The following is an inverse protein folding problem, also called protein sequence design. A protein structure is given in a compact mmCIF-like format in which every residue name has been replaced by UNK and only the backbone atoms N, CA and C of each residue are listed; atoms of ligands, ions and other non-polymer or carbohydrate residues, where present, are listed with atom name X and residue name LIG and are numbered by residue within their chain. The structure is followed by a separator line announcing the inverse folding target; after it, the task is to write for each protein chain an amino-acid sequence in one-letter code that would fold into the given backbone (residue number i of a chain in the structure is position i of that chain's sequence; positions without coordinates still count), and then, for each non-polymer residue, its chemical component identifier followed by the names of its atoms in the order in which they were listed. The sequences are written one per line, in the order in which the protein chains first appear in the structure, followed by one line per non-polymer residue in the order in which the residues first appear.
data_IF_877315156011
#
_entry.id   IF_877315156011
#
_cell.length_a   1.000
_cell.length_b   1.000
_cell.length_c   1.000
_cell.angle_alpha   90.00
_cell.angle_beta   90.00
_cell.angle_gamma   90.00
#
_symmetry.space_group_name_H-M   'P 1'
#
loop_
_entity.id
_entity.type
_entity.pdbx_description
1 polymer ?
#
# COMPACT_ATOMS: atom_id res chain seq x y z
N UNK A 1 -11.17 20.07 -36.24
CA UNK A 1 -11.53 19.39 -35.46
C UNK A 1 -10.82 20.01 -33.75
N UNK A 2 -10.80 20.36 -33.35
CA UNK A 2 -10.46 21.27 -31.54
C UNK A 2 -10.45 19.77 -30.54
N UNK A 3 -8.90 19.25 -30.52
CA UNK A 3 -9.07 18.49 -29.21
C UNK A 3 -9.36 18.82 -28.44
N UNK A 4 -10.53 18.24 -27.31
CA UNK A 4 -10.93 18.91 -25.92
C UNK A 4 -9.52 18.12 -25.13
N UNK A 5 -8.22 19.20 -24.77
CA UNK A 5 -7.27 18.64 -24.02
C UNK A 5 -8.52 18.24 -22.36
N UNK A 6 -8.68 17.25 -22.39
CA UNK A 6 -9.63 17.01 -21.00
C UNK A 6 -8.52 17.02 -20.01
N UNK A 7 -8.35 17.74 -18.82
CA UNK A 7 -7.11 17.00 -17.87
C UNK A 7 -7.53 16.29 -16.74
N UNK A 8 -7.26 15.17 -16.64
CA UNK A 8 -7.29 14.06 -15.53
C UNK A 8 -6.41 14.86 -14.16
N UNK A 9 -7.55 14.27 -13.00
CA UNK A 9 -7.24 14.49 -11.86
C UNK A 9 -7.20 13.22 -10.75
N UNK A 10 -6.45 13.15 -9.66
CA UNK A 10 -6.46 11.69 -8.82
C UNK A 10 -7.22 12.25 -7.20
N UNK A 11 -8.30 12.12 -7.47
CA UNK A 11 -8.98 12.03 -6.09
C UNK A 11 -8.67 10.98 -4.42
N UNK A 12 -9.16 11.00 -3.94
CA UNK A 12 -9.29 10.53 -2.46
C UNK A 12 -10.83 10.53 -2.10
N UNK A 13 -12.19 9.80 -2.87
CA UNK A 13 -13.29 10.11 -2.41
C UNK A 13 -13.72 9.23 -1.04
N UNK A 14 -13.77 10.17 -0.01
CA UNK A 14 -14.65 9.27 1.31
C UNK A 14 -15.76 9.13 1.35
N UNK A 15 -16.45 7.72 1.68
CA UNK A 15 -17.90 7.60 1.61
C UNK A 15 -18.21 7.61 3.42
N UNK A 16 -19.39 8.12 3.12
CA UNK A 16 -20.32 8.30 4.52
C UNK A 16 -19.99 7.01 5.47
N UNK A 17 -20.74 5.77 4.80
CA UNK A 17 -20.81 4.61 5.12
C UNK A 17 -20.22 3.66 4.42
N UNK A 18 -20.95 2.34 4.74
CA UNK A 18 -20.84 0.96 3.83
C UNK A 18 -21.82 0.49 3.73
N UNK A 19 -22.90 1.29 3.18
CA UNK A 19 -24.33 0.58 2.77
C UNK A 19 -24.60 -0.27 2.06
N UNK A 20 -24.95 -1.72 1.89
CA UNK A 20 -24.93 -2.43 0.96
C UNK A 20 -23.60 -3.21 0.83
N UNK A 21 -22.76 -3.20 1.61
CA UNK A 21 -21.43 -3.65 1.62
C UNK A 21 -21.61 -5.27 3.36
N UNK A 22 -21.63 -6.54 2.05
CA UNK A 22 -21.88 -7.42 2.78
C UNK A 22 -20.47 -8.72 2.92
N UNK A 23 -19.78 -8.07 2.18
CA UNK A 23 -18.53 -8.74 1.90
C UNK A 23 -17.44 -8.13 3.37
N UNK A 24 -17.13 -9.31 3.63
CA UNK A 24 -16.26 -9.01 4.55
C UNK A 24 -14.68 -9.02 3.67
N UNK A 25 -13.96 -8.13 3.85
CA UNK A 25 -12.83 -7.71 3.18
C UNK A 25 -11.02 -8.56 3.82
N UNK A 26 -11.94 -9.37 4.60
CA UNK A 26 -10.58 -10.41 5.29
C UNK A 26 -10.49 -11.36 4.58
N UNK A 27 -8.72 -12.34 4.58
CA UNK A 27 -8.63 -12.93 4.15
C UNK A 27 -8.69 -14.64 4.79
N UNK A 28 -9.31 -15.65 4.86
CA UNK A 28 -9.30 -16.98 5.69
C UNK A 28 -8.90 -16.69 7.07
N UNK A 29 -7.51 -16.79 6.32
CA UNK A 29 -6.51 -17.07 8.04
C UNK A 29 -6.63 -15.20 8.60
N UNK A 30 -7.06 -14.34 8.37
CA UNK A 30 -7.21 -13.24 9.05
C UNK A 30 -8.25 -13.92 9.92
N UNK A 31 -9.86 -14.12 9.12
CA UNK A 31 -10.67 -14.70 10.08
C UNK A 31 -10.73 -15.43 11.18
N UNK A 32 -9.99 -16.53 10.57
CA UNK A 32 -9.26 -17.88 11.14
C UNK A 32 -8.82 -17.11 13.11
N UNK A 33 -7.66 -16.00 12.75
CA UNK A 33 -6.85 -15.73 14.10
C UNK A 33 -7.54 -14.05 14.63
N UNK A 34 -8.89 -14.03 14.15
CA UNK A 34 -9.87 -13.22 14.67
C UNK A 34 -10.25 -14.33 15.77
N UNK A 35 -11.32 -15.36 15.16
CA UNK A 35 -11.64 -15.90 16.49
C UNK A 35 -11.05 -16.94 17.40
N UNK A 36 -9.58 -16.89 16.84
CA UNK A 36 -8.77 -17.37 17.62
C UNK A 36 -8.47 -16.79 19.39
N UNK A 37 -8.26 -15.58 18.72
CA UNK A 37 -8.55 -14.40 19.39
C UNK A 37 -9.69 -13.53 20.44
N UNK A 38 -10.65 -14.16 20.29
CA UNK A 38 -11.96 -13.47 20.55
C UNK A 38 -12.08 -11.72 20.07
N UNK A 39 -11.79 -12.03 19.07
CA UNK A 39 -11.70 -10.36 18.00
C UNK A 39 -12.77 -10.52 17.27
N UNK A 40 -14.02 -9.87 17.58
CA UNK A 40 -15.33 -9.62 16.31
C UNK A 40 -14.79 -9.00 15.10
N UNK A 41 -15.76 -9.28 14.36
CA UNK A 41 -15.56 -8.84 13.14
C UNK A 41 -16.70 -7.11 13.47
N UNK A 42 -15.79 -6.19 12.94
CA UNK A 42 -16.61 -4.80 12.95
C UNK A 42 -16.93 -4.25 11.71
N UNK A 43 -17.30 -2.97 11.75
CA UNK A 43 -16.98 -2.16 10.40
C UNK A 43 -16.14 -2.09 9.67
N UNK A 44 -15.21 -1.89 9.75
CA UNK A 44 -13.64 -1.87 9.47
C UNK A 44 -13.10 -3.14 8.76
N UNK A 45 -13.74 -4.27 8.54
CA UNK A 45 -13.69 -5.38 8.14
C UNK A 45 -14.60 -5.58 7.16
N UNK A 46 -15.52 -4.38 6.72
CA UNK A 46 -16.17 -4.65 5.42
C UNK A 46 -15.59 -3.94 3.90
N UNK A 47 -16.01 -4.55 2.96
CA UNK A 47 -15.57 -3.63 1.97
C UNK A 47 -16.14 -2.18 1.66
N UNK A 48 -15.58 -1.48 0.88
CA UNK A 48 -16.53 0.02 0.54
C UNK A 48 -17.55 -0.80 -0.12
N UNK A 49 -18.90 -0.54 -0.23
CA UNK A 49 -19.82 -0.32 -0.70
C UNK A 49 -19.97 -0.54 -2.20
N UNK A 50 -20.61 -1.27 -2.53
CA UNK A 50 -20.65 -1.88 -4.34
C UNK A 50 -21.48 -1.08 -4.45
N UNK A 51 -22.26 -0.49 -4.45
CA UNK A 51 -23.04 0.87 -4.53
C UNK A 51 -22.43 1.79 -5.30
N UNK A 52 -21.63 2.60 -4.49
CA UNK A 52 -20.67 3.76 -4.49
C UNK A 52 -19.58 3.29 -5.60
N UNK A 53 -19.27 1.72 -5.50
CA UNK A 53 -17.80 1.75 -6.69
C UNK A 53 -19.34 1.86 -8.15
N UNK A 54 -19.82 0.69 -8.01
CA UNK A 54 -20.72 1.66 -9.36
C UNK A 54 -21.27 2.95 -9.80
N UNK A 55 -21.58 3.48 -8.70
CA UNK A 55 -21.86 4.89 -9.47
C UNK A 55 -20.80 6.06 -10.28
N UNK A 56 -19.66 5.47 -9.00
CA UNK A 56 -18.77 6.14 -9.65
C UNK A 56 -17.93 5.72 -10.93
N UNK A 57 -18.12 4.11 -11.41
CA UNK A 57 -17.89 3.86 -12.34
C UNK A 57 -19.23 4.39 -13.92
N UNK A 58 -20.40 4.21 -13.19
CA UNK A 58 -20.82 4.89 -14.12
C UNK A 58 -21.02 6.26 -14.63
N UNK A 59 -20.46 7.33 -13.93
CA UNK A 59 -20.35 8.49 -14.78
C UNK A 59 -18.68 8.56 -14.91
N UNK A 60 -17.94 7.22 -15.23
CA UNK A 60 -16.68 7.33 -16.26
C UNK A 60 -15.59 7.21 -15.15
N UNK A 61 -15.38 7.50 -13.97
CA UNK A 61 -14.44 7.36 -13.18
C UNK A 61 -13.66 6.26 -13.50
N UNK A 62 -12.50 6.57 -13.33
CA UNK A 62 -11.45 5.59 -13.27
C UNK A 62 -10.85 5.19 -11.62
N UNK A 63 -11.33 4.03 -11.55
CA UNK A 63 -10.50 3.77 -10.53
C UNK A 63 -9.61 2.98 -10.19
N UNK A 64 -8.87 3.42 -9.23
CA UNK A 64 -7.60 2.90 -9.01
C UNK A 64 -7.19 2.07 -7.83
N UNK A 65 -7.75 2.29 -6.46
CA UNK A 65 -8.15 1.48 -5.22
C UNK A 65 -8.94 1.76 -4.43
N UNK A 66 -9.68 0.70 -3.59
CA UNK A 66 -10.51 0.62 -2.57
C UNK A 66 -9.64 1.06 -1.11
N UNK A 67 -10.47 1.36 -0.29
CA UNK A 67 -9.28 1.24 1.09
C UNK A 67 -10.55 1.10 2.44
N UNK A 68 -10.54 -0.05 2.94
CA UNK A 68 -11.66 -0.59 3.76
C UNK A 68 -11.67 0.07 5.50
N UNK A 69 -10.63 0.91 5.26
CA UNK A 69 -10.02 1.43 6.54
C UNK A 69 -10.76 3.20 6.59
N UNK A 70 -10.20 3.77 5.54
CA UNK A 70 -10.66 4.96 5.19
C UNK A 70 -12.26 5.09 4.71
N UNK A 71 -12.62 4.07 3.81
CA UNK A 71 -14.23 4.15 3.69
C UNK A 71 -13.88 4.89 2.64
N UNK A 72 -13.00 4.49 1.28
CA UNK A 72 -12.96 5.32 0.34
C UNK A 72 -12.76 5.11 -1.20
N UNK A 73 -12.15 5.36 -2.22
CA UNK A 73 -11.75 4.92 -3.26
C UNK A 73 -10.95 6.17 -3.90
N UNK A 74 -9.90 5.90 -4.06
CA UNK A 74 -8.89 6.43 -5.38
C UNK A 74 -9.67 6.31 -6.51
N UNK A 75 -9.90 7.13 -7.29
CA UNK A 75 -10.07 7.85 -8.55
C UNK A 75 -9.38 8.77 -9.54
N UNK A 76 -9.47 8.13 -10.72
CA UNK A 76 -8.88 9.39 -11.88
C UNK A 76 -10.21 9.91 -12.48
N UNK A 77 -10.28 11.38 -12.58
CA UNK A 77 -11.54 12.16 -13.31
C UNK A 77 -11.15 13.53 -13.82
N UNK A 78 -11.95 14.39 -14.05
CA UNK A 78 -11.64 15.93 -14.41
C UNK A 78 -12.53 16.33 -13.46
N UNK A 79 -12.24 17.46 -13.59
CA UNK A 79 -12.96 18.47 -12.86
C UNK A 79 -14.58 19.01 -12.58
N UNK A 80 -15.13 18.66 -13.51
CA UNK A 80 -16.47 18.97 -13.50
C UNK A 80 -17.24 17.98 -13.07
N UNK A 81 -16.76 16.33 -13.16
CA UNK A 81 -17.36 15.13 -12.63
C UNK A 81 -17.00 15.47 -11.59
N UNK A 82 -15.92 15.69 -10.74
CA UNK A 82 -15.72 15.58 -9.20
C UNK A 82 -16.20 16.56 -8.45
N UNK A 83 -16.69 17.72 -8.89
CA UNK A 83 -18.29 18.50 -8.24
C UNK A 83 -19.69 17.68 -8.20
N UNK A 84 -19.97 16.86 -9.19
CA UNK A 84 -21.00 16.28 -9.00
C UNK A 84 -20.79 15.13 -7.90
N UNK A 85 -19.72 14.33 -8.28
CA UNK A 85 -19.41 13.64 -7.02
C UNK A 85 -19.69 14.23 -5.64
N UNK A 86 -19.11 15.48 -5.40
CA UNK A 86 -19.28 16.63 -4.11
C UNK A 86 -20.55 16.33 -3.56
N UNK A 87 -21.63 16.66 -4.85
CA UNK A 87 -22.65 16.35 -4.40
C UNK A 87 -23.66 15.49 -4.18
N UNK A 88 -22.89 14.35 -3.99
CA UNK A 88 -23.43 12.63 -3.92
C UNK A 88 -23.70 13.19 -1.99
N UNK A 89 -25.03 12.24 -1.86
CA UNK A 89 -25.67 12.19 0.09
C UNK A 89 -24.43 11.55 0.64
N UNK A 90 -23.66 10.57 -0.43
CA UNK A 90 -23.10 9.44 0.32
C UNK A 90 -21.64 9.71 0.10
N UNK A 91 -21.22 10.79 -0.03
CA UNK A 91 -19.70 11.31 0.25
C UNK A 91 -19.22 12.42 1.09
N UNK A 92 -18.95 11.72 1.84
CA UNK A 92 -18.05 12.73 3.01
C UNK A 92 -17.45 13.81 2.81
N UNK A 93 -16.21 13.11 2.07
CA UNK A 93 -15.05 13.95 2.01
C UNK A 93 -14.49 13.70 0.37
N UNK A 94 -13.73 14.72 -0.05
CA UNK A 94 -12.99 14.20 -1.55
C UNK A 94 -11.38 15.04 -1.09
N UNK A 95 -10.16 14.79 -1.39
CA UNK A 95 -9.02 14.82 -1.51
C UNK A 95 -8.44 14.99 -2.67
N UNK A 96 -7.53 15.76 -3.15
CA UNK A 96 -6.44 15.54 -4.33
C UNK A 96 -5.37 15.36 -4.02
N UNK A 97 -5.12 13.93 -4.34
CA UNK A 97 -3.94 12.94 -4.21
C UNK A 97 -2.66 13.25 -5.11
N UNK A 98 -2.85 13.56 -6.43
CA UNK A 98 -2.28 13.63 -7.67
C UNK A 98 -2.82 14.98 -8.44
N UNK A 99 -2.30 16.10 -8.11
CA UNK A 99 -2.77 17.15 -9.88
C UNK A 99 -0.96 17.27 -10.28
N UNK A 100 -1.37 18.05 -11.38
CA UNK A 100 0.15 18.57 -12.35
C UNK A 100 0.96 19.48 -11.71
N UNK A 101 0.68 19.63 -10.13
CA UNK A 101 1.82 20.38 -10.12
C UNK A 101 2.04 21.09 -8.52
N UNK A 102 2.70 19.14 -8.27
CA UNK A 102 3.44 18.86 -6.92
C UNK A 102 4.80 18.38 -7.17
N UNK A 103 5.84 19.32 -7.63
CA UNK A 103 7.13 19.03 -7.16
C UNK A 103 7.34 19.16 -6.03
N UNK A 104 7.43 18.08 -5.53
CA UNK A 104 7.48 18.01 -3.83
C UNK A 104 8.97 18.08 -4.20
N UNK A 105 10.11 18.78 -3.97
CA UNK A 105 11.55 18.20 -4.36
C UNK A 105 11.38 16.75 -3.02
N UNK A 106 12.17 16.12 -3.92
CA UNK A 106 12.62 15.16 -3.22
C UNK A 106 13.49 15.46 -2.06
N UNK A 107 13.69 15.50 -0.71
CA UNK A 107 14.70 15.91 0.01
C UNK A 107 15.86 14.77 0.04
N UNK A 108 16.83 14.99 -1.10
CA UNK A 108 17.95 13.96 -1.17
C UNK A 108 18.48 13.80 0.04
N UNK A 109 17.78 12.45 0.41
CA UNK A 109 18.44 12.17 1.81
C UNK A 109 19.89 11.41 1.37
N UNK A 110 20.90 12.84 1.78
CA UNK A 110 22.15 12.25 1.52
C UNK A 110 22.83 11.00 2.71
N UNK A 111 22.67 10.34 1.54
CA UNK A 111 24.12 8.75 1.89
C UNK A 111 24.70 9.07 2.90
N UNK A 112 24.55 9.19 4.66
CA UNK A 112 25.60 9.80 5.05
C UNK A 112 26.77 8.59 4.51
N UNK A 113 27.85 8.52 4.35
CA UNK A 113 28.74 7.65 3.74
C UNK A 113 29.82 7.70 5.55
N UNK A 114 28.88 6.48 6.48
CA UNK A 114 29.80 6.14 7.68
C UNK A 114 31.36 5.53 7.08
N UNK A 115 31.86 5.98 6.74
CA UNK A 115 33.45 5.15 6.67
C UNK A 115 33.70 4.86 7.83
N UNK A 116 33.19 3.73 8.00
CA UNK A 116 33.86 2.64 9.27
C UNK A 116 34.23 1.46 8.93
N UNK A 117 35.81 1.78 9.04
CA UNK A 117 36.75 0.24 8.56
C UNK A 117 36.40 -0.83 10.09
N UNK A 118 35.19 -1.82 9.18
CA UNK A 118 34.64 -3.18 10.19
C UNK A 118 35.81 -3.71 9.70
N UNK A 119 36.21 -4.58 11.08
CA UNK A 119 36.73 -5.78 10.61
C UNK A 119 35.84 -7.26 10.08
N UNK A 120 36.31 -7.82 9.45
CA UNK A 120 35.67 -8.58 8.36
C UNK A 120 34.80 -9.69 8.90
N UNK A 121 33.80 -9.45 9.89
CA UNK A 121 33.85 -10.63 10.99
C UNK A 121 32.79 -10.66 11.37
N UNK A 122 32.00 -9.47 11.48
CA UNK A 122 30.86 -9.28 11.88
C UNK A 122 29.55 -8.90 11.34
N UNK A 123 28.34 -9.67 10.94
CA UNK A 123 27.27 -9.47 9.80
C UNK A 123 26.94 -7.69 10.11
N UNK A 124 26.82 -7.05 9.11
CA UNK A 124 26.54 -5.35 8.81
C UNK A 124 25.38 -5.18 10.34
N UNK A 125 24.37 -6.41 10.51
CA UNK A 125 23.05 -6.06 10.49
C UNK A 125 23.18 -6.35 12.58
N UNK A 126 24.70 -6.99 13.04
CA UNK A 126 24.60 -7.60 14.38
C UNK A 126 24.58 -6.77 14.90
N UNK A 127 25.07 -5.25 15.22
CA UNK A 127 24.96 -4.31 16.22
C UNK A 127 23.23 -4.06 15.82
N UNK A 128 22.51 -4.31 14.90
CA UNK A 128 21.00 -4.15 14.93
C UNK A 128 20.12 -4.98 15.99
N UNK A 129 20.81 -6.52 15.77
CA UNK A 129 20.57 -7.61 16.26
C UNK A 129 20.35 -7.22 17.96
N UNK A 130 22.00 -7.13 17.81
CA UNK A 130 22.24 -6.39 19.80
C UNK A 130 21.64 -5.22 20.13
N UNK A 131 21.48 -4.19 19.40
CA UNK A 131 20.14 -3.22 20.09
C UNK A 131 18.67 -3.66 20.33
N UNK A 132 18.15 -4.63 19.61
CA UNK A 132 16.98 -4.84 19.83
C UNK A 132 17.14 -6.41 20.59
N UNK A 133 17.67 -6.52 21.29
CA UNK A 133 18.54 -8.05 22.16
C UNK A 133 17.65 -9.01 21.04
N UNK A 134 17.73 -9.26 19.98
CA UNK A 134 16.76 -10.00 19.18
C UNK A 134 17.82 -11.75 19.43
N UNK A 135 19.30 -11.52 19.72
CA UNK A 135 19.92 -12.69 19.26
C UNK A 135 19.86 -13.67 20.57
N UNK A 136 19.21 -13.13 21.54
CA UNK A 136 18.34 -13.95 22.52
C UNK A 136 17.14 -14.64 22.09
N UNK A 137 16.59 -14.48 21.57
CA UNK A 137 15.17 -14.95 21.10
C UNK A 137 15.76 -16.12 19.69
N UNK A 138 16.55 -15.39 19.18
CA UNK A 138 17.53 -16.39 18.11
C UNK A 138 18.24 -17.76 18.82
N UNK A 139 18.79 -17.38 20.14
CA UNK A 139 19.56 -18.44 21.03
C UNK A 139 18.40 -19.35 21.81
N UNK A 140 17.20 -19.08 21.66
CA UNK A 140 16.15 -19.89 22.21
C UNK A 140 15.36 -20.68 21.00
N UNK A 141 16.12 -20.32 19.53
CA UNK A 141 15.54 -20.64 18.40
C UNK A 141 14.04 -20.27 17.70
N UNK A 142 13.97 -18.84 18.31
CA UNK A 142 13.05 -18.32 16.99
C UNK A 142 13.28 -17.19 16.13
N UNK A 143 13.37 -17.90 14.91
CA UNK A 143 14.08 -17.24 13.83
C UNK A 143 12.35 -16.72 12.99
N UNK A 144 11.16 -16.69 13.29
CA UNK A 144 10.39 -16.23 12.88
C UNK A 144 9.48 -17.00 12.09
N UNK A 145 9.62 -18.35 11.94
CA UNK A 145 9.57 -19.56 10.96
C UNK A 145 8.04 -19.67 11.25
N UNK A 146 7.50 -19.89 10.26
CA UNK A 146 6.28 -19.75 9.50
C UNK A 146 5.37 -18.04 9.50
N UNK A 147 6.34 -17.35 9.51
CA UNK A 147 5.71 -15.84 9.34
C UNK A 147 5.78 -15.52 8.41
N UNK A 148 4.47 -14.55 8.15
CA UNK A 148 4.82 -13.44 6.92
C UNK A 148 4.83 -12.30 7.13
N UNK A 149 5.89 -11.35 6.77
CA UNK A 149 6.14 -10.26 6.67
C UNK A 149 5.60 -9.43 5.15
N UNK A 150 4.93 -8.28 5.12
CA UNK A 150 5.10 -7.80 4.55
C UNK A 150 5.41 -6.26 4.75
N UNK A 151 6.45 -5.93 4.03
CA UNK A 151 7.35 -4.51 3.40
C UNK A 151 6.78 -3.54 2.47
N UNK A 152 6.58 -2.77 3.12
CA UNK A 152 6.24 -1.55 2.49
C UNK A 152 7.18 -0.43 1.78
N UNK A 153 7.63 -0.23 1.00
CA UNK A 153 8.74 0.99 0.75
C UNK A 153 8.57 1.75 -0.72
N UNK A 154 9.34 2.63 -0.90
CA UNK A 154 9.67 3.50 -2.31
C UNK A 154 9.84 2.49 -3.98
N UNK A 155 10.30 1.30 -3.51
CA UNK A 155 11.11 0.11 -4.62
C UNK A 155 11.84 -0.53 -4.27
N UNK A 156 12.02 -1.73 -4.71
CA UNK A 156 12.95 -3.13 -4.17
C UNK A 156 13.74 -3.16 -5.45
N UNK A 157 14.30 -2.05 -6.30
CA UNK A 157 15.35 -2.41 -7.33
C UNK A 157 16.04 -3.55 -7.31
N UNK A 158 16.47 -4.74 -7.98
CA UNK A 158 17.17 -5.81 -7.71
C UNK A 158 16.87 -6.90 -6.89
N UNK A 159 16.08 -6.91 -6.17
CA UNK A 159 15.63 -7.94 -5.19
C UNK A 159 15.76 -9.38 -5.82
N UNK A 160 15.32 -9.34 -7.35
CA UNK A 160 15.71 -10.10 -8.50
C UNK A 160 16.85 -10.97 -8.46
N UNK A 161 17.93 -10.13 -8.53
CA UNK A 161 19.22 -10.49 -9.16
C UNK A 161 20.06 -10.29 -8.11
N UNK A 162 20.43 -8.97 -6.86
CA UNK A 162 21.29 -9.17 -5.65
C UNK A 162 21.75 -10.42 -4.86
N UNK A 163 22.81 -11.11 -5.08
CA UNK A 163 22.67 -12.00 -4.43
C UNK A 163 22.50 -11.89 -2.54
N UNK A 164 22.55 -11.07 -1.99
CA UNK A 164 21.95 -10.62 -0.91
C UNK A 164 20.49 -11.17 -0.41
N UNK A 165 19.83 -11.34 -2.05
CA UNK A 165 18.19 -11.89 -1.43
C UNK A 165 18.77 -13.65 -1.87
N UNK A 166 19.36 -13.83 -2.26
CA UNK A 166 19.14 -15.38 -2.91
C UNK A 166 18.44 -16.06 -1.69
N UNK A 167 18.96 -16.41 -0.72
CA UNK A 167 18.21 -17.21 0.72
C UNK A 167 16.57 -16.86 0.74
N UNK A 168 16.45 -15.43 0.57
CA UNK A 168 14.59 -15.22 0.83
C UNK A 168 13.80 -14.88 -0.51
N UNK A 169 14.63 -15.64 -1.99
CA UNK A 169 14.01 -14.83 -2.81
C UNK A 169 12.68 -15.62 -3.93
N UNK A 170 13.43 -17.28 -3.16
CA UNK A 170 11.99 -18.22 -3.23
C UNK A 170 11.22 -18.19 -2.42
N UNK A 171 11.33 -17.52 -0.88
CA UNK A 171 10.12 -17.57 -0.42
C UNK A 171 9.08 -16.15 -0.42
N UNK A 172 9.36 -15.19 -1.25
CA UNK A 172 8.55 -13.76 -1.66
C UNK A 172 7.28 -15.03 -2.15
N UNK A 173 6.54 -14.49 -1.51
CA UNK A 173 5.00 -14.61 -1.64
C UNK A 173 4.50 -13.87 -2.87
N UNK A 174 4.72 -12.66 -3.24
CA UNK A 174 3.58 -11.45 -3.96
C UNK A 174 4.89 -10.15 -3.79
N UNK A 175 4.31 -9.67 -5.73
CA UNK A 175 5.22 -8.35 -5.38
C UNK A 175 4.21 -7.58 -5.75
N UNK A 176 3.66 -6.26 -5.40
CA UNK A 176 2.67 -4.98 -5.90
C UNK A 176 3.32 -3.80 -5.63
N UNK A 177 3.22 -3.15 -6.94
CA UNK A 177 3.23 -1.53 -6.97
C UNK A 177 1.92 -0.97 -7.22
N UNK A 178 1.82 -0.14 -6.45
CA UNK A 178 0.50 0.57 -5.80
C UNK A 178 0.96 1.65 -6.80
N UNK A 179 1.86 1.91 -7.24
CA UNK A 179 1.63 3.26 -7.90
C UNK A 179 1.42 2.89 -9.61
N UNK A 180 2.02 2.30 -10.19
CA UNK A 180 1.73 1.85 -11.68
C UNK A 180 0.88 0.43 -11.69
N UNK A 181 -0.15 -0.06 -10.49
CA UNK A 181 -1.03 -0.73 -10.23
C UNK A 181 -0.69 -2.30 -11.47
N UNK A 182 0.72 -2.60 -11.07
CA UNK A 182 1.07 -3.86 -11.39
C UNK A 182 1.78 -4.90 -10.64
N UNK A 183 2.06 -6.25 -11.00
CA UNK A 183 2.58 -7.42 -9.76
C UNK A 183 3.95 -7.30 -10.15
N UNK A 184 4.56 -6.32 -9.69
CA UNK A 184 6.05 -6.22 -10.34
C UNK A 184 6.66 -5.00 -9.47
N UNK A 185 7.66 -5.49 -8.66
CA UNK A 185 8.22 -4.27 -8.32
C UNK A 185 9.82 -3.63 -8.67
N UNK A 186 9.94 -4.26 -9.82
CA UNK A 186 10.94 -3.09 -10.69
C UNK A 186 10.65 -2.17 -11.31
N UNK A 187 10.73 -0.84 -10.01
CA UNK A 187 10.60 0.72 -10.60
C UNK A 187 11.41 0.81 -12.10
N UNK A 188 10.95 1.57 -12.53
CA UNK A 188 11.34 2.13 -13.90
C UNK A 188 12.64 2.13 -13.89
N UNK A 189 13.16 1.40 -15.00
CA UNK A 189 14.58 0.98 -15.44
C UNK A 189 15.20 2.87 -15.84
N UNK A 190 15.42 3.88 -14.66
CA UNK A 190 16.34 5.43 -14.97
C UNK A 190 17.72 5.21 -15.86
#
# INVERSE_FOLDING_TARGET
MTELLIILFAFFVQFTDKNGSEHIALSEQAIEKRMERSIAIDSMDYAVSPLYIDSLQSIGCHIYHTSRWMNGATIETDSNTIRKIAAWTFVDSIYLTRGNTFNIPFASFRKRQVENEYEETTWLSDGQIEQLNLHMLHNAGFFGQGKTIGVIDGGFQNVTSLSAFDAVREQILGMYDTTDDKDSITGPTG
#
